data_IF_832809725041
#
_entry.id   IF_832809725041
#
_cell.length_a   1.000
_cell.length_b   1.000
_cell.length_c   1.000
_cell.angle_alpha   90.00
_cell.angle_beta   90.00
_cell.angle_gamma   90.00
#
_symmetry.space_group_name_H-M   'P 1'
#
loop_
_entity.id
_entity.type
_entity.pdbx_description
1 polymer ?
#
# COMPACT_ATOMS: atom_id res chain seq x y z
N UNK A 1 -8.85 -9.51 21.74
CA UNK A 1 -8.09 -9.40 20.26
C UNK A 1 -6.02 -8.90 21.14
N UNK A 2 -5.41 -10.09 21.05
CA UNK A 2 -3.82 -9.12 21.93
C UNK A 2 -3.68 -8.38 20.45
N UNK A 3 -3.63 -6.94 20.24
CA UNK A 3 -3.66 -6.08 19.47
C UNK A 3 -2.15 -6.04 18.46
N UNK A 4 -1.10 -6.17 19.45
CA UNK A 4 0.26 -6.37 18.87
C UNK A 4 0.39 -7.77 17.46
N UNK A 5 -0.20 -8.79 17.69
CA UNK A 5 -0.34 -9.77 17.50
C UNK A 5 -0.88 -9.93 15.75
N UNK A 6 -2.36 -9.26 15.98
CA UNK A 6 -2.99 -8.94 14.91
C UNK A 6 -1.88 -7.77 13.94
N UNK A 7 -1.64 -6.93 14.58
CA UNK A 7 -0.60 -5.85 13.74
C UNK A 7 0.72 -6.67 13.04
N UNK A 8 1.20 -7.40 14.02
CA UNK A 8 1.97 -8.06 13.30
C UNK A 8 2.02 -8.92 11.77
N UNK A 9 0.79 -9.63 12.21
CA UNK A 9 0.48 -10.63 11.18
C UNK A 9 -0.06 -9.80 10.26
N UNK A 10 -1.11 -8.87 9.93
CA UNK A 10 -1.40 -7.70 9.20
C UNK A 10 -0.16 -7.35 8.22
N UNK A 11 0.86 -7.01 8.75
CA UNK A 11 2.52 -6.32 7.88
C UNK A 11 2.88 -7.47 7.44
N UNK A 12 2.89 -9.03 8.13
CA UNK A 12 3.09 -9.61 7.26
C UNK A 12 2.95 -10.14 5.95
N UNK A 13 1.49 -10.30 6.44
CA UNK A 13 0.41 -10.48 5.15
C UNK A 13 0.49 -9.04 3.97
N UNK A 14 0.57 -7.94 4.15
CA UNK A 14 0.50 -6.95 3.24
C UNK A 14 2.39 -7.01 2.80
N UNK A 15 3.15 -7.40 3.58
CA UNK A 15 4.46 -7.26 2.76
C UNK A 15 4.22 -8.58 1.86
N UNK A 16 3.77 -9.63 2.22
CA UNK A 16 3.87 -10.79 1.17
C UNK A 16 2.91 -10.69 0.26
N UNK A 17 1.55 -9.69 0.18
CA UNK A 17 1.22 -9.74 -0.91
C UNK A 17 1.78 -8.39 -1.52
N UNK A 18 2.52 -7.37 -1.35
CA UNK A 18 3.17 -6.49 -1.94
C UNK A 18 4.57 -7.21 -2.86
N UNK A 19 4.68 -8.53 -2.13
CA UNK A 19 6.07 -8.93 -2.28
C UNK A 19 5.61 -10.14 -3.72
N UNK A 20 4.86 -10.50 -3.85
CA UNK A 20 4.23 -11.43 -4.70
C UNK A 20 3.54 -10.76 -5.66
N UNK A 21 3.36 -9.40 -5.38
CA UNK A 21 2.35 -8.72 -6.56
C UNK A 21 3.42 -8.52 -7.84
N UNK A 22 4.58 -7.89 -6.93
CA UNK A 22 6.03 -7.72 -8.06
C UNK A 22 6.05 -9.44 -9.15
N UNK A 23 5.71 -10.37 -8.88
CA UNK A 23 6.14 -12.09 -9.39
C UNK A 23 5.20 -12.13 -10.31
N UNK A 24 4.05 -11.99 -9.75
CA UNK A 24 2.76 -12.51 -10.22
C UNK A 24 1.53 -11.67 -10.62
N UNK A 25 1.65 -11.55 -12.07
CA UNK A 25 0.31 -10.53 -12.22
C UNK A 25 -1.11 -10.72 -11.71
N UNK A 26 -1.70 -12.18 -11.70
CA UNK A 26 -2.99 -12.50 -11.51
C UNK A 26 -3.64 -12.48 -9.87
N UNK A 27 -2.22 -12.38 -9.16
CA UNK A 27 -2.37 -12.01 -7.26
C UNK A 27 -2.35 -10.68 -7.29
N UNK A 28 -2.24 -9.56 -8.18
CA UNK A 28 -2.78 -8.11 -8.16
C UNK A 28 -3.92 -8.03 -8.13
N UNK A 29 -4.86 -8.82 -8.99
CA UNK A 29 -6.16 -8.56 -9.27
C UNK A 29 -7.31 -8.32 -8.27
N UNK A 30 -7.03 -9.81 -7.18
CA UNK A 30 -7.83 -10.78 -6.85
C UNK A 30 -7.58 -10.29 -5.36
N UNK A 31 -6.75 -9.74 -4.48
CA UNK A 31 -6.45 -9.72 -3.07
C UNK A 31 -6.63 -7.44 -2.66
N UNK A 32 -6.55 -7.34 -4.18
CA UNK A 32 -6.28 -5.22 -3.29
C UNK A 32 -7.54 -5.37 -3.02
N UNK A 33 -8.39 -5.10 -2.97
CA UNK A 33 -9.70 -4.15 -2.07
C UNK A 33 -9.68 -4.88 -0.81
N UNK A 34 -8.98 -6.22 -0.56
CA UNK A 34 -8.82 -6.95 0.98
C UNK A 34 -7.78 -6.13 1.53
N UNK A 35 -6.56 -6.03 1.60
CA UNK A 35 -5.63 -5.56 1.81
C UNK A 35 -5.32 -3.85 2.03
N UNK A 36 -6.06 -3.67 0.87
CA UNK A 36 -6.77 -1.99 1.48
C UNK A 36 -7.76 -1.61 2.37
N UNK A 37 -8.72 -2.50 2.46
CA UNK A 37 -9.22 -2.26 3.14
C UNK A 37 -8.87 -2.82 4.79
N UNK A 38 -8.13 -3.99 5.10
CA UNK A 38 -6.97 -3.93 6.13
C UNK A 38 -6.55 -3.24 6.46
N UNK A 39 -5.95 -2.17 5.56
CA UNK A 39 -4.47 -1.27 5.80
C UNK A 39 -5.72 -0.32 6.58
N UNK A 40 -6.76 0.20 5.75
CA UNK A 40 -7.34 1.43 6.36
C UNK A 40 -8.02 0.79 7.98
N UNK A 41 -8.26 0.04 8.16
CA UNK A 41 -8.71 -0.45 9.46
C UNK A 41 -7.92 -0.58 10.71
N UNK A 42 -6.06 -0.04 10.29
CA UNK A 42 -5.27 0.02 11.10
C UNK A 42 -4.87 0.84 12.12
N UNK A 43 -5.08 0.52 13.64
CA UNK A 43 -5.35 1.54 14.75
C UNK A 43 -4.47 2.90 14.48
N UNK A 44 -4.91 3.69 14.39
CA UNK A 44 -4.76 5.31 13.77
C UNK A 44 -3.37 5.87 15.02
N UNK A 45 -3.48 5.10 16.23
CA UNK A 45 -2.23 5.43 16.94
C UNK A 45 -0.78 5.35 16.77
N UNK A 46 -1.04 3.75 16.22
CA UNK A 46 0.70 3.05 15.52
C UNK A 46 1.26 3.71 14.71
N UNK A 47 2.62 4.08 15.04
CA UNK A 47 3.74 4.97 14.23
C UNK A 47 4.48 3.77 13.51
N UNK A 48 5.17 3.84 12.20
CA UNK A 48 6.36 3.35 11.80
C UNK A 48 7.01 4.44 10.90
N UNK A 49 8.26 4.90 12.18
CA UNK A 49 8.74 5.92 12.35
C UNK A 49 7.80 7.35 12.06
N UNK A 50 8.15 8.27 11.37
CA UNK A 50 7.42 9.50 12.00
C UNK A 50 5.65 9.34 11.16
N UNK A 51 5.54 8.41 10.61
CA UNK A 51 4.14 8.54 10.15
C UNK A 51 3.62 7.37 10.59
N UNK A 52 2.20 7.57 10.20
CA UNK A 52 1.16 6.29 10.90
C UNK A 52 1.52 5.14 10.19
N UNK A 53 1.47 3.73 11.10
CA UNK A 53 1.71 2.66 10.14
C UNK A 53 1.07 2.63 9.02
N UNK A 54 -0.38 3.28 9.17
CA UNK A 54 -1.72 2.94 7.81
C UNK A 54 -1.06 3.65 6.88
N UNK A 55 -0.35 4.51 6.57
CA UNK A 55 -0.08 5.66 5.78
C UNK A 55 1.26 4.84 5.10
N UNK A 56 2.20 3.97 5.56
CA UNK A 56 3.09 3.53 5.18
C UNK A 56 2.88 2.09 4.39
N UNK A 57 1.53 1.31 5.04
CA UNK A 57 0.98 0.30 4.60
C UNK A 57 0.47 0.26 3.45
N UNK A 58 -0.46 1.31 3.11
CA UNK A 58 -0.87 2.15 2.02
C UNK A 58 -0.35 2.51 0.70
N UNK A 59 1.01 2.91 1.14
CA UNK A 59 2.25 3.55 0.70
C UNK A 59 2.93 1.79 -0.26
N UNK A 60 2.97 1.08 0.63
CA UNK A 60 3.47 -0.36 -0.07
C UNK A 60 2.51 -1.01 -1.06
N UNK A 61 1.29 -1.02 -0.46
CA UNK A 61 0.37 -1.41 -1.57
C UNK A 61 0.06 -0.66 -2.87
N UNK A 62 0.01 0.81 -2.68
CA UNK A 62 0.42 1.63 -4.09
C UNK A 62 1.40 1.20 -4.87
N UNK A 63 2.82 1.23 -4.58
CA UNK A 63 3.84 0.85 -5.39
C UNK A 63 3.72 -0.89 -5.48
N UNK A 64 3.21 -1.31 -4.99
CA UNK A 64 2.76 -2.88 -5.79
C UNK A 64 1.62 -2.80 -6.90
N UNK A 65 1.06 -1.86 -7.06
CA UNK A 65 -0.01 -1.65 -8.21
C UNK A 65 0.79 -1.26 -9.16
N UNK A 66 0.13 -1.72 -10.61
CA UNK A 66 0.51 -1.33 -11.86
C UNK A 66 -1.13 -0.58 -12.27
N UNK A 67 -1.83 -0.88 -11.73
CA UNK A 67 -3.14 -0.19 -12.20
C UNK A 67 -3.33 1.65 -11.63
N UNK A 68 -3.59 2.16 -12.34
CA UNK A 68 -3.28 3.67 -11.53
C UNK A 68 -4.72 4.69 -10.91
N UNK A 69 -6.50 3.47 -10.94
CA UNK A 69 -7.37 4.03 -10.47
C UNK A 69 -6.74 3.34 -8.76
N UNK A 70 -6.27 2.13 -8.20
CA UNK A 70 -5.57 1.95 -7.10
C UNK A 70 -4.48 2.39 -6.58
N UNK A 71 -3.47 3.07 -7.41
CA UNK A 71 -2.60 3.99 -6.85
C UNK A 71 -3.37 4.89 -6.31
N UNK A 72 -4.03 5.84 -7.13
CA UNK A 72 -4.84 6.76 -6.70
C UNK A 72 -5.47 6.90 -5.30
N UNK A 73 -6.70 5.85 -5.63
CA UNK A 73 -7.18 5.48 -4.20
C UNK A 73 -5.91 5.07 -2.75
N UNK A 74 -5.41 4.67 -3.26
CA UNK A 74 -3.81 4.23 -2.23
C UNK A 74 -3.60 6.26 -1.41
N UNK A 75 -3.48 6.48 -2.27
CA UNK A 75 -2.87 7.91 -2.46
C UNK A 75 -4.43 8.53 -1.28
N UNK A 76 -5.03 8.82 -1.97
CA UNK A 76 -6.25 9.64 -1.00
C UNK A 76 -6.54 9.05 0.19
N UNK A 77 -6.16 8.17 0.57
CA UNK A 77 -6.33 7.67 1.87
C UNK A 77 -4.93 7.96 2.74
N UNK A 78 -4.00 7.92 2.31
CA UNK A 78 -2.85 8.34 3.08
C UNK A 78 -3.54 10.23 3.66
N UNK A 79 -2.72 10.11 4.61
CA UNK A 79 -2.69 11.47 5.83
C UNK A 79 -1.32 12.07 4.82
N UNK A 80 -0.27 11.49 4.85
CA UNK A 80 1.22 12.30 5.29
C UNK A 80 1.47 12.39 3.92
N UNK A 81 1.93 13.81 4.05
CA UNK A 81 2.02 14.46 2.19
C UNK A 81 3.69 13.83 2.03
N UNK A 82 4.61 13.92 2.47
CA UNK A 82 6.14 13.31 2.20
C UNK A 82 5.38 11.69 1.41
N UNK A 83 4.86 11.11 2.05
CA UNK A 83 4.18 9.30 1.56
C UNK A 83 3.65 10.19 0.47
N UNK A 84 2.85 10.97 0.19
CA UNK A 84 2.15 10.57 -1.31
C UNK A 84 2.86 11.39 -2.42
N UNK A 85 4.00 11.80 -2.09
CA UNK A 85 5.14 12.47 -2.76
C UNK A 85 6.00 11.43 -3.52
N UNK A 86 6.21 10.13 -2.74
CA UNK A 86 6.51 9.09 -3.57
C UNK A 86 5.52 8.24 -4.34
N UNK A 87 4.31 8.23 -4.00
CA UNK A 87 3.10 7.35 -5.14
C UNK A 87 3.25 8.30 -6.28
N UNK A 88 3.22 9.82 -6.28
CA UNK A 88 3.28 10.73 -7.23
C UNK A 88 4.48 10.58 -8.14
N UNK A 89 5.83 10.36 -7.73
CA UNK A 89 7.02 9.97 -8.34
C UNK A 89 6.65 8.69 -9.11
N UNK A 90 6.38 7.35 -8.93
CA UNK A 90 5.81 6.20 -8.93
C UNK A 90 4.47 6.02 -9.98
N UNK A 91 3.60 7.05 -9.83
CA UNK A 91 2.94 7.53 -10.97
C UNK A 91 3.32 7.61 -12.29
N UNK A 92 4.56 8.63 -12.27
CA UNK A 92 5.03 9.45 -13.31
C UNK A 92 6.13 8.23 -13.69
N UNK A 93 7.08 7.28 -12.79
CA UNK A 93 7.52 6.03 -13.32
C UNK A 93 6.69 5.44 -14.46
N UNK A 94 5.39 4.69 -13.72
CA UNK A 94 5.01 3.89 -14.70
C UNK A 94 4.47 4.85 -15.90
N UNK A 95 4.02 5.92 -16.20
CA UNK A 95 3.22 6.41 -16.94
C UNK A 95 4.50 6.64 -18.32
N UNK A 96 5.96 6.80 -17.98
CA UNK A 96 7.20 6.70 -18.72
C UNK A 96 7.22 5.16 -19.48
N UNK A 97 6.93 4.32 -18.32
CA UNK A 97 7.27 3.16 -19.07
C UNK A 97 6.05 2.84 -20.24
N UNK A 98 4.78 3.11 -19.80
CA UNK A 98 3.77 3.02 -21.02
C UNK A 98 4.09 3.21 -22.51
N UNK A 99 5.08 4.64 -22.36
CA UNK A 99 5.02 5.24 -23.79
C UNK A 99 6.35 4.17 -24.42
N UNK A 100 6.85 3.34 -24.25
CA UNK A 100 8.05 2.64 -25.06
C UNK A 100 7.75 1.40 -25.14
#
# INVERSE_FOLDING_TARGET
MDVPKYHTRLLILIQTFCQNSKRNANMKLEHFDEVFEWAQHTDPSIKWGDARLRDGLLMDIGLASTDMKRIAACKKAITNNSIKKELNFWTEHLKKKSQK
#
